data_IF_150461008076
#
_entry.id   IF_150461008076
#
_cell.length_a   1.000
_cell.length_b   1.000
_cell.length_c   1.000
_cell.angle_alpha   90.00
_cell.angle_beta   90.00
_cell.angle_gamma   90.00
#
_symmetry.space_group_name_H-M   'P 1'
#
loop_
_entity.id
_entity.type
_entity.pdbx_description
1 polymer ?
#
# COMPACT_ATOMS: atom_id res chain seq x y z
N UNK A 1 -2.86 10.41 -11.13
CA UNK A 1 -3.70 9.98 -10.79
C UNK A 1 -2.65 8.46 -10.36
N UNK A 2 -3.22 8.73 -8.66
CA UNK A 2 -2.23 7.87 -7.95
C UNK A 2 -1.91 6.59 -7.41
N UNK A 3 -0.79 5.78 -7.46
CA UNK A 3 -0.95 4.22 -6.43
C UNK A 3 0.03 4.61 -5.46
N UNK A 4 -0.36 4.14 -4.26
CA UNK A 4 0.76 3.90 -2.77
C UNK A 4 0.15 2.46 -2.49
N UNK A 5 1.71 2.36 -2.42
CA UNK A 5 2.09 0.36 -2.07
C UNK A 5 3.06 0.94 -0.62
N UNK A 6 2.33 0.27 0.45
CA UNK A 6 3.05 0.26 1.88
C UNK A 6 3.60 -1.34 1.89
N UNK A 7 4.55 -1.28 2.51
CA UNK A 7 5.04 -2.95 3.13
C UNK A 7 5.72 -2.72 4.53
N UNK A 8 5.28 -3.68 5.41
CA UNK A 8 5.96 -4.00 6.70
C UNK A 8 6.19 -5.13 6.58
N UNK A 9 7.46 -5.97 6.93
CA UNK A 9 7.77 -6.98 7.05
C UNK A 9 7.01 -8.18 5.79
N UNK A 10 6.47 -7.70 4.80
CA UNK A 10 5.83 -8.60 3.51
C UNK A 10 7.08 -9.26 2.62
N UNK A 11 8.31 -9.81 2.64
CA UNK A 11 9.06 -10.14 2.04
C UNK A 11 8.58 -10.96 1.13
N UNK A 12 8.09 -12.16 1.78
CA UNK A 12 7.31 -13.16 0.87
C UNK A 12 6.25 -13.35 0.49
N UNK A 13 5.40 -12.00 0.69
CA UNK A 13 4.43 -12.27 -0.24
C UNK A 13 4.72 -11.01 -1.42
N UNK A 14 5.74 -9.81 -1.10
CA UNK A 14 5.66 -8.76 -2.01
C UNK A 14 5.97 -8.80 -3.23
N UNK A 15 6.61 -9.84 -3.66
CA UNK A 15 7.44 -10.52 -4.92
C UNK A 15 5.68 -10.49 -5.57
N UNK A 16 4.79 -11.39 -5.16
CA UNK A 16 3.74 -11.61 -5.61
C UNK A 16 2.97 -10.62 -5.69
N UNK A 17 2.62 -9.96 -4.96
CA UNK A 17 1.50 -7.82 -5.03
C UNK A 17 2.25 -6.93 -5.88
N UNK A 18 3.91 -7.03 -5.71
CA UNK A 18 4.27 -6.20 -6.85
C UNK A 18 4.21 -6.90 -8.18
N UNK A 19 4.18 -7.89 -8.72
CA UNK A 19 3.70 -8.35 -10.04
C UNK A 19 2.54 -8.46 -10.23
N UNK A 20 1.33 -8.50 -9.21
CA UNK A 20 0.20 -7.93 -9.64
C UNK A 20 -0.19 -6.41 -9.63
N UNK A 21 0.74 -5.68 -9.14
CA UNK A 21 0.47 -4.28 -9.09
C UNK A 21 1.11 -3.84 -10.86
N UNK A 22 2.33 -4.40 -11.37
CA UNK A 22 2.87 -4.48 -12.46
C UNK A 22 1.41 -4.97 -13.47
N UNK A 23 0.80 -5.75 -13.69
CA UNK A 23 0.18 -6.90 -14.32
C UNK A 23 -1.25 -5.61 -14.77
N UNK A 24 -1.39 -4.62 -14.11
CA UNK A 24 -2.93 -3.69 -13.78
C UNK A 24 -3.13 -2.82 -15.11
N UNK A 25 -4.10 -3.17 -15.81
CA UNK A 25 -4.62 -2.74 -16.69
C UNK A 25 -4.85 -1.38 -16.48
N UNK A 26 -3.63 -0.62 -16.67
CA UNK A 26 -4.06 0.64 -16.77
C UNK A 26 -2.47 1.75 -16.85
N UNK A 27 -2.24 2.73 -17.64
CA UNK A 27 -1.31 3.39 -18.25
C UNK A 27 -0.22 3.92 -17.38
N UNK A 28 0.84 3.22 -17.16
CA UNK A 28 2.06 3.26 -15.94
C UNK A 28 2.32 4.95 -16.08
N UNK A 29 3.00 5.04 -16.95
CA UNK A 29 2.94 7.04 -17.16
C UNK A 29 1.87 7.38 -17.15
N UNK A 30 1.09 7.28 -16.27
CA UNK A 30 -0.67 7.92 -15.90
C UNK A 30 -0.63 7.72 -14.25
N UNK A 31 0.17 7.01 -13.26
CA UNK A 31 0.43 6.28 -12.10
C UNK A 31 1.59 7.07 -11.37
N UNK A 32 1.51 7.74 -10.38
CA UNK A 32 2.99 8.32 -9.77
C UNK A 32 3.02 7.07 -8.70
N UNK A 33 3.96 6.54 -8.28
CA UNK A 33 4.22 5.38 -6.68
C UNK A 33 4.74 6.04 -5.49
N UNK A 34 3.76 6.37 -4.87
CA UNK A 34 4.25 6.63 -3.22
C UNK A 34 4.69 5.15 -2.28
N UNK A 35 5.41 5.16 -1.96
CA UNK A 35 6.36 4.03 -1.17
C UNK A 35 6.83 4.01 0.16
N UNK A 36 6.20 3.84 1.14
CA UNK A 36 6.74 3.70 2.19
C UNK A 36 7.22 1.94 2.75
N UNK A 37 8.18 2.20 3.43
CA UNK A 37 8.27 0.66 4.41
C UNK A 37 9.07 0.92 5.24
N UNK A 38 8.89 0.61 6.59
CA UNK A 38 8.96 0.77 8.11
C UNK A 38 8.86 -0.07 8.77
N UNK A 39 9.99 -0.08 9.71
CA UNK A 39 9.86 -1.38 11.12
C UNK A 39 9.77 -2.85 10.35
N UNK A 40 11.20 -2.88 9.15
CA UNK A 40 10.99 -4.33 8.89
C UNK A 40 12.29 -4.76 9.76
N UNK A 41 11.84 -6.61 9.92
CA UNK A 41 12.99 -7.15 10.44
C UNK A 41 13.24 -7.75 9.12
N UNK A 42 12.86 -8.15 7.93
CA UNK A 42 13.28 -9.24 6.87
C UNK A 42 13.72 -7.89 5.76
N UNK A 43 14.21 -9.03 4.57
CA UNK A 43 14.67 -8.09 3.25
C UNK A 43 13.96 -7.13 2.66
N UNK A 44 12.53 -6.44 3.25
CA UNK A 44 11.17 -5.90 2.60
C UNK A 44 12.04 -4.72 1.93
N UNK A 45 12.65 -3.57 2.64
CA UNK A 45 13.14 -2.96 2.27
C UNK A 45 14.38 -3.12 0.55
N UNK A 46 14.56 -3.90 0.83
CA UNK A 46 15.68 -4.15 -0.79
C UNK A 46 14.93 -4.76 -1.87
N UNK A 47 13.95 -5.84 -1.54
CA UNK A 47 13.38 -6.11 -2.26
C UNK A 47 12.24 -4.62 -3.12
N UNK A 48 11.97 -3.98 -2.20
CA UNK A 48 11.71 -2.87 -2.66
C UNK A 48 12.00 -1.80 -3.71
N UNK A 49 13.35 -1.60 -2.48
CA UNK A 49 14.10 -0.68 -3.68
C UNK A 49 14.21 -1.21 -5.14
N UNK A 50 14.79 -2.84 -5.11
CA UNK A 50 15.12 -3.16 -6.60
C UNK A 50 14.42 -3.23 -7.08
N UNK A 51 13.36 -3.59 -6.78
CA UNK A 51 11.65 -3.55 -7.91
C UNK A 51 11.91 -1.80 -8.44
N UNK A 52 11.92 -0.93 -7.58
CA UNK A 52 11.64 0.49 -7.75
C UNK A 52 12.71 0.93 -8.59
N UNK A 53 13.50 0.66 -8.64
CA UNK A 53 14.83 1.25 -9.74
C UNK A 53 14.40 0.67 -11.00
N UNK A 54 14.11 -0.90 -10.83
CA UNK A 54 13.86 -1.65 -12.54
C UNK A 54 12.38 -0.74 -12.82
N UNK A 55 11.31 -0.64 -12.29
CA UNK A 55 10.16 0.07 -12.51
C UNK A 55 9.69 1.77 -13.03
N UNK A 56 10.86 2.44 -12.37
CA UNK A 56 10.79 3.90 -11.97
C UNK A 56 10.71 4.59 -13.44
N UNK A 57 11.28 4.03 -14.74
CA UNK A 57 11.14 4.63 -15.82
C UNK A 57 9.64 4.47 -16.47
N UNK A 58 9.11 3.44 -16.35
CA UNK A 58 7.41 3.15 -16.69
C UNK A 58 6.39 3.90 -16.24
N UNK A 59 6.43 4.62 -14.99
CA UNK A 59 5.81 5.28 -13.88
C UNK A 59 6.16 6.90 -13.95
N UNK A 60 5.00 7.67 -14.05
CA UNK A 60 4.98 9.08 -13.76
C UNK A 60 6.18 9.45 -12.88
N UNK A 61 5.86 9.06 -11.76
CA UNK A 61 6.78 9.14 -10.75
C UNK A 61 6.89 8.12 -9.80
N UNK A 62 8.44 8.69 -8.92
CA UNK A 62 8.01 7.48 -7.81
C UNK A 62 8.86 8.02 -6.79
N UNK A 63 8.33 8.12 -5.37
CA UNK A 63 8.57 8.77 -4.38
C UNK A 63 8.88 7.56 -3.33
N UNK A 64 9.96 7.67 -3.10
CA UNK A 64 10.29 6.19 -2.19
C UNK A 64 10.95 6.66 -0.77
N UNK A 65 10.24 6.45 0.61
CA UNK A 65 10.39 6.50 2.04
C UNK A 65 10.87 5.27 2.54
N UNK A 66 12.28 4.93 2.74
CA UNK A 66 12.55 3.80 3.26
C UNK A 66 12.71 4.70 4.86
N UNK A 67 12.12 3.51 5.96
CA UNK A 67 12.65 4.02 7.01
C UNK A 67 13.48 2.20 8.12
N UNK A 68 15.00 2.29 7.86
CA UNK A 68 15.75 1.31 8.14
C UNK A 68 15.41 0.80 9.46
N UNK A 69 15.25 1.95 10.74
CA UNK A 69 15.27 2.08 11.85
C UNK A 69 14.36 2.67 12.67
N UNK A 70 13.61 2.69 13.53
CA UNK A 70 13.69 1.37 14.73
C UNK A 70 13.22 0.15 14.14
N UNK A 71 13.62 -1.07 14.13
CA UNK A 71 13.22 -2.09 13.47
C UNK A 71 11.77 -2.53 14.12
N UNK A 72 11.74 -2.31 15.56
CA UNK A 72 10.65 -2.73 16.54
C UNK A 72 10.10 -1.23 17.41
N UNK A 73 8.64 -1.30 17.30
CA UNK A 73 7.84 -0.61 18.17
C UNK A 73 8.48 -0.41 19.57
N UNK A 74 8.99 0.67 20.63
CA UNK A 74 9.30 0.55 21.90
C UNK A 74 7.66 -0.64 22.91
N UNK A 75 6.84 0.12 22.16
CA UNK A 75 5.24 -0.58 22.73
C UNK A 75 4.66 -1.40 21.98
N UNK A 76 5.93 -2.35 21.57
CA UNK A 76 4.78 -3.70 20.82
C UNK A 76 4.90 -4.80 21.57
N UNK A 77 3.79 -5.87 21.85
CA UNK A 77 3.96 -6.71 22.20
C UNK A 77 4.71 -8.01 21.29
N UNK A 78 4.23 -7.70 20.42
CA UNK A 78 4.90 -8.57 19.07
C UNK A 78 4.85 -8.65 18.17
N UNK A 79 5.05 -8.97 16.77
CA UNK A 79 4.43 -8.59 15.09
C UNK A 79 3.20 -8.27 14.83
N UNK A 80 2.34 -8.64 15.13
CA UNK A 80 0.51 -8.35 14.75
C UNK A 80 0.14 -7.24 15.57
N UNK A 81 1.08 -7.14 16.57
CA UNK A 81 0.12 -5.76 17.49
C UNK A 81 0.60 -4.65 16.96
N UNK A 82 -0.55 -4.07 17.45
CA UNK A 82 -0.96 -2.37 17.05
C UNK A 82 -1.08 -1.53 18.02
N UNK A 83 0.38 -1.44 18.32
CA UNK A 83 0.54 -0.75 19.18
C UNK A 83 0.03 1.25 18.97
N UNK A 84 0.04 1.83 20.13
CA UNK A 84 -0.50 3.48 20.05
C UNK A 84 0.55 4.37 19.10
N UNK A 85 1.93 3.77 19.03
CA UNK A 85 3.27 4.54 18.35
C UNK A 85 2.88 4.16 16.59
N UNK A 86 2.76 2.06 16.74
CA UNK A 86 2.54 2.19 15.26
C UNK A 86 1.11 2.90 14.83
N UNK A 87 -0.12 3.15 15.16
CA UNK A 87 -1.14 3.51 14.71
C UNK A 87 -0.80 5.10 14.38
N UNK A 88 0.03 5.78 15.31
CA UNK A 88 0.13 7.02 14.97
C UNK A 88 0.88 7.59 13.56
N UNK A 89 2.25 7.01 13.64
CA UNK A 89 3.23 6.51 12.29
C UNK A 89 2.56 6.23 11.38
N UNK A 90 1.68 5.24 11.34
CA UNK A 90 0.73 4.48 9.78
C UNK A 90 -0.24 5.78 9.35
N UNK A 91 -0.68 6.28 10.64
CA UNK A 91 -1.64 7.83 10.00
C UNK A 91 -0.73 8.67 9.56
N UNK A 92 0.26 9.05 10.35
CA UNK A 92 1.19 10.22 9.67
C UNK A 92 1.30 9.40 7.90
N UNK A 93 1.99 8.26 8.06
CA UNK A 93 2.06 7.70 6.15
C UNK A 93 1.13 8.05 5.54
N UNK A 94 -0.22 8.00 5.84
CA UNK A 94 -1.52 7.94 5.36
C UNK A 94 -1.95 9.17 5.05
N UNK A 95 -1.34 10.24 5.89
CA UNK A 95 -1.75 12.09 5.36
C UNK A 95 -0.53 12.46 4.59
N UNK A 96 0.21 11.89 4.88
CA UNK A 96 1.68 12.40 3.90
C UNK A 96 1.51 11.92 2.84
N UNK A 97 0.98 10.72 2.38
CA UNK A 97 0.88 10.02 1.63
C UNK A 97 -0.32 10.97 0.43
N UNK A 98 -1.76 10.87 0.81
CA UNK A 98 -2.36 12.10 0.56
C UNK A 98 -1.98 13.48 0.40
N UNK A 99 -1.58 13.93 1.10
CA UNK A 99 -0.80 15.79 0.99
C UNK A 99 -0.15 15.47 -0.90
N UNK A 100 0.62 14.39 -1.03
CA UNK A 100 1.40 14.19 -2.20
C UNK A 100 0.81 14.09 -3.00
N UNK A 101 -0.34 13.58 -3.50
CA UNK A 101 -1.57 13.21 -3.99
C UNK A 101 -2.55 13.99 -4.36
N UNK A 102 -2.42 15.00 -3.18
CA UNK A 102 -3.17 16.29 -3.33
C UNK A 102 -2.49 18.12 -3.99
N UNK A 103 -0.40 17.46 -3.55
CA UNK A 103 0.23 18.70 -4.46
C UNK A 103 0.59 18.29 -5.72
N UNK A 104 0.15 16.71 -5.92
CA UNK A 104 0.22 16.53 -7.28
C UNK A 104 -1.15 16.59 -8.08
N UNK A 105 -2.14 17.29 -7.91
CA UNK A 105 -3.29 17.36 -8.55
C UNK A 105 -4.22 15.44 -8.80
N UNK A 106 -3.89 14.72 -8.36
CA UNK A 106 -3.83 13.68 -8.56
C UNK A 106 -5.63 13.12 -8.42
N UNK A 107 -6.14 12.99 -9.40
CA UNK A 107 -8.07 12.77 -9.47
C UNK A 107 -8.89 11.48 -8.14
N UNK A 108 -7.28 10.75 -8.10
CA UNK A 108 -7.80 9.52 -7.28
C UNK A 108 -6.26 8.87 -6.36
N UNK A 109 -6.74 8.87 -5.94
CA UNK A 109 -5.62 7.58 -4.66
C UNK A 109 -5.85 6.37 -4.43
N UNK A 110 -5.11 5.78 -4.84
CA UNK A 110 -5.32 4.18 -4.17
C UNK A 110 -4.65 3.74 -3.28
N UNK A 111 -4.99 3.44 -2.07
CA UNK A 111 -3.77 2.67 -0.72
C UNK A 111 -4.01 1.21 -1.00
N UNK A 112 -2.81 0.42 -1.23
CA UNK A 112 -2.55 -0.88 -1.27
C UNK A 112 -1.22 -1.00 0.20
N UNK A 113 -1.59 -2.00 0.44
CA UNK A 113 -0.72 -2.63 1.18
C UNK A 113 -0.16 -4.04 0.64
N UNK A 114 1.01 -4.51 1.33
CA UNK A 114 2.30 -5.11 0.23
C UNK A 114 1.66 -6.44 0.61
N UNK A 115 0.49 -7.41 1.02
CA UNK A 115 0.00 -8.38 1.12
C UNK A 115 -1.61 -8.48 0.58
N UNK A 116 -1.73 -7.45 -0.38
CA UNK A 116 -2.51 -6.94 -0.83
C UNK A 116 -2.24 -7.92 -2.69
N UNK A 117 -2.68 -8.94 -3.15
CA UNK A 117 -2.84 -9.72 -4.02
C UNK A 117 -4.28 -8.99 -4.86
N UNK A 118 -3.64 -7.85 -5.91
CA UNK A 118 -4.59 -7.51 -7.06
C UNK A 118 -4.44 -8.51 -8.44
N UNK A 119 -5.49 -9.62 -8.48
CA UNK A 119 -5.37 -10.42 -8.88
C UNK A 119 -5.67 -10.12 -10.48
N UNK A 120 -7.21 -9.40 -9.98
CA UNK A 120 -7.84 -8.87 -11.27
C UNK A 120 -7.03 -7.87 -11.57
N UNK A 121 -6.40 -7.56 -13.63
CA UNK A 121 -5.87 -6.32 -14.06
C UNK A 121 -6.33 -5.40 -14.22
N UNK A 122 -8.31 -5.13 -14.02
CA UNK A 122 -9.25 -4.52 -14.77
C UNK A 122 -9.47 -3.92 -13.02
N UNK A 123 -8.59 -3.97 -11.68
CA UNK A 123 -9.02 -3.04 -10.92
C UNK A 123 -9.38 -2.23 -10.69
N UNK A 124 -8.61 -1.23 -11.26
CA UNK A 124 -8.20 0.29 -11.08
C UNK A 124 -9.56 0.82 -11.81
N UNK A 125 -9.47 0.25 -13.54
CA UNK A 125 -10.95 0.38 -13.63
C UNK A 125 -12.04 0.46 -13.30
N UNK A 126 -12.59 -0.69 -12.90
CA UNK A 126 -13.45 -1.02 -12.05
C UNK A 126 -14.02 0.03 -11.03
N UNK A 127 -12.50 0.33 -9.94
CA UNK A 127 -13.22 1.11 -9.05
C UNK A 127 -13.25 2.48 -8.75
N UNK A 128 -12.86 2.78 -10.35
CA UNK A 128 -13.22 4.65 -11.20
C UNK A 128 -14.53 4.45 -11.77
N UNK A 129 -14.59 2.80 -12.45
CA UNK A 129 -16.15 3.05 -12.70
C UNK A 129 -17.07 3.24 -11.86
N UNK A 130 -17.24 2.92 -10.19
CA UNK A 130 -17.95 2.78 -9.34
C UNK A 130 -18.30 4.60 -9.39
N UNK A 131 -17.85 6.18 -9.02
CA UNK A 131 -17.86 6.82 -9.68
C UNK A 131 -17.96 7.34 -7.93
N UNK A 132 -18.06 6.86 -6.58
CA UNK A 132 -17.81 7.28 -5.58
C UNK A 132 -16.31 7.79 -4.78
N UNK A 133 -16.93 8.42 -3.96
CA UNK A 133 -15.94 9.38 -3.03
C UNK A 133 -15.12 8.39 -2.65
N UNK A 134 -15.52 7.30 -2.11
CA UNK A 134 -14.69 6.16 -1.18
C UNK A 134 -14.89 4.60 -1.67
N UNK A 135 -14.03 3.83 -2.29
CA UNK A 135 -14.50 2.51 -2.95
C UNK A 135 -13.63 1.62 -2.43
N UNK A 136 -13.63 0.62 -2.44
CA UNK A 136 -12.51 -0.35 -1.95
C UNK A 136 -12.64 -2.06 -2.72
N UNK A 137 -11.76 -2.83 -3.40
CA UNK A 137 -12.35 -3.98 -3.97
C UNK A 137 -12.28 -4.97 -2.80
N UNK A 138 -13.59 -5.68 -2.61
CA UNK A 138 -13.66 -7.11 -1.51
C UNK A 138 -12.31 -7.92 -2.10
N UNK A 139 -11.34 -7.91 -0.87
CA UNK A 139 -10.25 -9.18 -1.35
C UNK A 139 -10.68 -10.27 -0.34
N UNK A 140 -10.46 -11.68 -0.91
CA UNK A 140 -10.63 -12.37 -0.77
C UNK A 140 -9.48 -13.32 0.06
N UNK A 141 -9.87 -13.62 1.53
CA UNK A 141 -8.72 -14.12 2.40
C UNK A 141 -8.93 -15.70 2.75
N UNK A 142 -8.15 -16.41 3.20
CA UNK A 142 -8.67 -18.38 3.23
C UNK A 142 -9.28 -18.38 4.15
N UNK A 143 -9.65 -16.86 5.20
CA UNK A 143 -9.98 -17.25 6.94
C UNK A 143 -11.63 -16.58 6.70
N UNK A 144 -12.36 -16.79 7.63
CA UNK A 144 -13.78 -15.47 7.86
C UNK A 144 -13.16 -13.58 7.81
N UNK A 145 -11.96 -13.66 7.96
CA UNK A 145 -11.34 -12.16 7.77
C UNK A 145 -11.26 -11.65 6.42
N UNK A 146 -12.05 -10.56 6.15
CA UNK A 146 -11.95 -9.89 4.87
C UNK A 146 -11.65 -8.20 5.25
N UNK A 147 -11.47 -7.47 4.09
CA UNK A 147 -10.86 -6.04 4.53
C UNK A 147 -12.23 -4.84 5.05
N UNK A 148 -13.16 -5.74 5.02
CA UNK A 148 -14.58 -5.21 5.42
C UNK A 148 -15.27 -6.17 6.75
N UNK A 149 -15.49 -4.64 7.30
CA UNK A 149 -16.69 -5.19 8.78
C UNK A 149 -17.92 -4.96 8.15
N UNK A 150 -18.99 -5.90 8.65
CA UNK A 150 -20.48 -5.23 8.67
C UNK A 150 -21.36 -5.46 9.21
N UNK A 151 -20.60 -4.88 10.42
CA UNK A 151 -20.88 -4.91 11.89
C UNK A 151 -20.18 -3.92 12.74
N UNK A 152 -20.62 -3.38 13.31
CA UNK A 152 -19.94 -2.93 14.48
C UNK A 152 -20.65 -2.74 15.65
N UNK A 153 -20.06 -3.48 17.24
CA UNK A 153 -21.36 -3.09 18.74
C UNK A 153 -21.35 -1.79 18.95
N UNK A 154 -22.00 -1.25 19.23
CA UNK A 154 -22.43 0.04 19.95
C UNK A 154 -21.87 0.07 21.13
N UNK A 155 -21.00 1.09 21.13
CA UNK A 155 -20.33 1.67 22.33
C UNK A 155 -21.10 2.09 23.46
#
# INVERSE_FOLDING_TARGET
RRLRVRARTAAHSLRAALGCLERLSYPKDRIALWVATDHNVDNTTAVLREWLVNVQSMYHSVEWRPMDHPRFYSDEEGPKDWSSSRYDYVMKLRQAALQSARDIWADYILFVDADNLLTNPDTLGLLIAENKTIVAPMLDSRAAYSNFWCGMTSQ
#
